data_IF_614640424985
#
_entry.id   IF_614640424985
#
_cell.length_a   1.000
_cell.length_b   1.000
_cell.length_c   1.000
_cell.angle_alpha   90.00
_cell.angle_beta   90.00
_cell.angle_gamma   90.00
#
_symmetry.space_group_name_H-M   'P 1'
#
loop_
_entity.id
_entity.type
_entity.pdbx_description
1 polymer ?
#
# COMPACT_ATOMS: atom_id res chain seq x y z
N UNK A 1 16.10 -0.41 18.16
CA UNK A 1 15.15 -0.46 16.59
C UNK A 1 15.53 -1.91 16.12
N UNK A 2 14.43 -2.78 16.26
CA UNK A 2 14.26 -4.04 15.14
C UNK A 2 14.12 -3.35 13.75
N UNK A 3 14.73 -4.17 12.97
CA UNK A 3 14.58 -4.59 11.13
C UNK A 3 13.36 -4.44 10.70
N UNK A 4 12.55 -4.81 11.85
CA UNK A 4 11.18 -5.00 11.25
C UNK A 4 10.11 -3.46 11.98
N UNK A 5 10.85 -3.27 13.08
CA UNK A 5 10.37 -2.28 13.26
C UNK A 5 10.76 -0.46 11.96
N UNK A 6 11.88 -0.89 12.00
CA UNK A 6 12.35 0.26 11.23
C UNK A 6 11.38 0.52 9.39
N UNK A 7 11.20 -1.39 8.81
CA UNK A 7 10.22 -1.26 7.97
C UNK A 7 8.90 -0.97 7.51
N UNK A 8 8.64 -1.14 8.99
CA UNK A 8 6.89 -0.91 9.38
C UNK A 8 6.78 0.92 9.46
N UNK A 9 7.97 1.71 9.97
CA UNK A 9 8.28 3.13 10.18
C UNK A 9 8.60 3.74 8.59
N UNK A 10 9.31 3.36 7.93
CA UNK A 10 9.39 3.53 6.42
C UNK A 10 8.05 3.12 5.56
N UNK A 11 7.33 2.11 5.82
CA UNK A 11 6.18 1.92 5.10
C UNK A 11 4.99 2.83 5.08
N UNK A 12 5.03 3.27 6.62
CA UNK A 12 3.92 4.50 6.78
C UNK A 12 4.38 5.63 6.42
N UNK A 13 5.48 5.96 6.34
CA UNK A 13 5.17 7.24 5.65
C UNK A 13 5.38 7.25 4.19
N UNK A 14 5.52 6.11 3.22
CA UNK A 14 5.64 6.35 2.24
C UNK A 14 4.20 6.11 1.72
N UNK A 15 3.37 5.39 2.54
CA UNK A 15 2.04 5.29 2.73
C UNK A 15 1.63 6.51 2.94
N UNK A 16 1.83 7.23 3.84
CA UNK A 16 1.15 8.82 3.66
C UNK A 16 1.02 9.46 2.41
N UNK A 17 2.44 9.54 2.29
CA UNK A 17 2.98 10.33 1.28
C UNK A 17 2.46 10.06 -0.44
N UNK A 18 2.34 8.38 -0.23
CA UNK A 18 1.74 8.13 -1.97
C UNK A 18 -0.49 8.60 -1.67
N UNK A 19 -0.47 8.26 -0.55
CA UNK A 19 -1.76 8.50 -0.27
C UNK A 19 -2.31 10.13 -0.76
N UNK A 20 -1.67 11.09 -0.26
CA UNK A 20 -2.03 12.43 -0.60
C UNK A 20 -1.60 12.99 -1.72
N UNK A 21 -0.46 12.02 -2.64
CA UNK A 21 -0.78 12.26 -3.87
C UNK A 21 -1.29 11.94 -5.15
N UNK A 22 -1.85 10.57 -4.38
CA UNK A 22 -2.32 10.21 -5.22
C UNK A 22 -3.92 9.39 -5.07
N UNK A 23 -4.48 9.45 -3.89
CA UNK A 23 -5.59 9.25 -3.27
C UNK A 23 -5.75 7.29 -3.26
N UNK A 24 -4.84 6.67 -3.35
CA UNK A 24 -4.88 5.29 -3.48
C UNK A 24 -3.69 4.70 -3.23
N UNK A 25 -3.42 3.46 -2.89
CA UNK A 25 -1.80 2.77 -2.96
C UNK A 25 -2.39 1.09 -3.87
N UNK A 26 -1.74 0.71 -4.95
CA UNK A 26 -1.66 -0.47 -5.56
C UNK A 26 -0.57 -1.16 -5.00
N UNK A 27 -0.93 -2.08 -4.23
CA UNK A 27 -0.13 -3.07 -3.32
C UNK A 27 1.28 -3.30 -4.08
N UNK A 28 1.50 -3.85 -5.65
CA UNK A 28 2.35 -4.80 -6.20
C UNK A 28 3.48 -3.20 -6.65
N UNK A 29 2.91 -1.85 -6.79
CA UNK A 29 3.56 -1.18 -7.78
C UNK A 29 3.97 -0.49 -6.23
N UNK A 30 3.82 0.27 -4.94
CA UNK A 30 4.17 0.27 -3.82
C UNK A 30 4.93 -0.37 -3.30
N UNK A 31 4.90 -1.90 -3.50
CA UNK A 31 5.99 -2.83 -2.98
C UNK A 31 7.44 -3.02 -3.79
N UNK A 32 6.98 -2.78 -4.87
CA UNK A 32 8.39 -2.60 -5.94
C UNK A 32 8.58 -1.09 -5.56
N UNK A 33 8.28 -0.29 -5.68
CA UNK A 33 8.93 0.94 -5.45
C UNK A 33 9.60 1.35 -4.25
N UNK A 34 9.19 0.47 -2.87
CA UNK A 34 9.38 0.66 -1.79
C UNK A 34 11.34 0.09 -1.79
N UNK A 35 10.93 -1.51 -1.99
CA UNK A 35 11.89 -2.59 -2.26
C UNK A 35 13.35 -1.60 -3.11
N UNK A 36 12.97 -1.40 -4.32
CA UNK A 36 14.10 -0.54 -4.34
C UNK A 36 14.68 0.72 -4.42
N UNK A 37 13.34 1.55 -3.51
CA UNK A 37 14.32 2.88 -2.71
C UNK A 37 15.14 2.68 -2.21
N UNK A 38 14.45 1.56 -0.64
CA UNK A 38 15.18 0.87 0.35
C UNK A 38 16.32 -0.10 0.26
N UNK A 39 16.31 -0.84 -0.99
CA UNK A 39 16.85 -1.70 -1.18
C UNK A 39 16.34 -2.98 0.13
N UNK A 40 15.14 -3.36 0.45
CA UNK A 40 14.31 -4.21 1.23
C UNK A 40 14.00 -5.37 -0.09
N UNK A 41 14.08 -6.13 0.62
CA UNK A 41 13.12 -7.58 -0.15
C UNK A 41 12.02 -7.94 0.08
N UNK A 42 11.34 -7.59 -1.19
CA UNK A 42 9.50 -8.09 -0.95
C UNK A 42 9.48 -9.12 -0.11
N UNK A 43 10.01 -10.13 0.64
CA UNK A 43 9.23 -10.93 1.01
C UNK A 43 9.37 -10.14 2.91
N UNK A 44 10.20 -9.32 3.06
CA UNK A 44 9.89 -8.39 3.93
C UNK A 44 9.16 -7.67 4.11
N UNK A 45 8.71 -6.87 3.01
CA UNK A 45 8.19 -5.61 2.93
C UNK A 45 6.78 -6.35 2.52
N UNK A 46 5.88 -7.45 1.90
CA UNK A 46 4.68 -7.79 1.49
C UNK A 46 3.97 -7.92 3.53
N UNK A 47 4.88 -8.53 4.25
CA UNK A 47 3.82 -9.22 5.17
C UNK A 47 4.15 -7.82 6.17
N UNK A 48 5.02 -7.03 5.93
CA UNK A 48 4.96 -5.82 6.94
C UNK A 48 4.01 -5.09 7.01
N UNK A 49 3.49 -4.57 5.67
CA UNK A 49 3.05 -4.23 4.63
C UNK A 49 1.22 -4.61 5.24
N UNK A 50 1.24 -5.75 5.20
CA UNK A 50 -0.06 -6.77 5.13
C UNK A 50 -0.74 -6.32 6.95
N UNK A 51 0.63 -6.29 7.89
CA UNK A 51 0.40 -6.07 9.02
C UNK A 51 -0.62 -4.74 9.46
N UNK A 52 0.21 -3.57 8.14
CA UNK A 52 -0.63 -2.21 8.73
C UNK A 52 -2.14 -2.14 7.55
N UNK A 53 -2.82 -3.31 6.85
CA UNK A 53 -3.91 -3.20 6.41
C UNK A 53 -5.10 -3.04 7.31
N UNK A 54 -5.26 -3.57 8.77
CA UNK A 54 -6.05 -3.34 8.98
C UNK A 54 -6.54 -1.85 9.43
N UNK A 55 -5.30 -1.20 9.55
CA UNK A 55 -5.23 0.01 9.83
C UNK A 55 -5.59 0.88 8.59
N UNK A 56 -5.95 0.61 7.38
CA UNK A 56 -6.32 1.35 6.44
C UNK A 56 -7.97 0.93 5.94
N UNK A 57 -8.63 1.37 5.22
CA UNK A 57 -9.73 0.89 4.36
C UNK A 57 -9.55 0.19 3.45
N UNK A 58 -9.50 -1.12 3.65
CA UNK A 58 -9.12 -1.95 1.96
C UNK A 58 -10.43 -1.72 1.29
N UNK A 59 -10.32 -1.44 0.02
CA UNK A 59 -10.52 -1.73 -1.01
C UNK A 59 -10.48 -2.60 -2.24
N UNK A 60 -10.89 -3.74 -1.64
CA UNK A 60 -10.94 -4.97 -2.67
C UNK A 60 -11.49 -6.25 -1.91
N UNK A 61 -12.61 -6.57 -2.04
CA UNK A 61 -13.70 -7.49 -2.72
C UNK A 61 -14.64 -7.42 -2.77
N UNK A 62 -15.50 -6.11 -2.78
CA UNK A 62 -16.83 -5.09 -3.10
C UNK A 62 -16.50 -4.23 -4.24
N UNK A 63 -15.61 -3.63 -4.51
CA UNK A 63 -15.82 -2.92 -5.25
C UNK A 63 -16.50 -2.81 -6.34
N UNK A 64 -17.14 -2.46 -7.59
CA UNK A 64 -17.89 -2.53 -8.89
C UNK A 64 -17.05 -2.43 -9.85
N UNK A 65 -17.01 -3.08 -11.07
CA UNK A 65 -16.76 -3.17 -12.35
C UNK A 65 -16.00 -1.82 -12.42
N UNK A 66 -17.24 -0.77 -12.59
CA UNK A 66 -17.07 1.00 -12.62
C UNK A 66 -15.61 1.38 -12.13
N UNK A 67 -15.79 1.20 -10.83
CA UNK A 67 -15.30 1.26 -10.12
C UNK A 67 -13.29 0.91 -9.97
N UNK A 68 -13.56 -0.11 -10.45
CA UNK A 68 -12.15 -0.71 -11.01
C UNK A 68 -11.58 -0.26 -12.27
N UNK A 69 -12.55 -0.16 -13.32
CA UNK A 69 -12.04 1.00 -14.43
C UNK A 69 -11.95 2.39 -14.20
N UNK A 70 -12.28 2.90 -13.01
CA UNK A 70 -12.12 4.13 -12.59
C UNK A 70 -10.97 4.25 -12.07
N UNK A 71 -10.09 3.54 -11.42
CA UNK A 71 -9.49 3.69 -10.71
C UNK A 71 -8.08 2.61 -11.42
N UNK A 72 -8.29 2.24 -12.80
CA UNK A 72 -7.67 1.65 -13.55
C UNK A 72 -6.92 0.43 -12.92
N UNK A 73 -7.80 -0.52 -12.22
CA UNK A 73 -7.25 -1.54 -11.02
C UNK A 73 -7.23 -2.96 -11.92
N UNK A 74 -7.53 -2.91 -13.34
CA UNK A 74 -7.21 -3.81 -13.97
C UNK A 74 -5.51 -4.70 -14.35
N UNK A 75 -4.98 -3.73 -13.52
CA UNK A 75 -3.18 -4.39 -13.34
C UNK A 75 -3.18 -5.30 -12.31
N UNK A 76 -2.72 -6.16 -12.19
CA UNK A 76 -2.52 -6.89 -10.60
C UNK A 76 -2.23 -6.30 -9.64
N UNK A 77 -2.60 -6.39 -8.94
CA UNK A 77 -2.43 -5.89 -7.55
C UNK A 77 -3.54 -5.30 -6.38
N UNK A 78 -3.86 -5.78 -5.28
CA UNK A 78 -5.01 -5.09 -3.94
C UNK A 78 -4.44 -3.93 -4.27
N UNK A 79 -5.75 -3.00 -4.24
CA UNK A 79 -5.60 -1.57 -4.16
C UNK A 79 -5.83 -1.33 -2.37
N UNK A 80 -5.44 -0.48 -2.10
CA UNK A 80 -5.45 -0.49 -0.36
C UNK A 80 -5.25 1.14 -0.23
N UNK A 81 -6.48 1.40 0.37
CA UNK A 81 -6.89 3.06 0.02
C UNK A 81 -7.18 3.73 1.48
N UNK A 82 -7.29 4.72 1.15
CA UNK A 82 -6.71 5.99 1.95
C UNK A 82 -7.19 5.64 3.79
N UNK A 83 -6.09 6.14 4.36
CA UNK A 83 -6.62 7.13 5.93
C UNK A 83 -7.46 8.04 5.91
N UNK A 84 -8.61 7.33 6.15
CA UNK A 84 -10.11 8.76 6.90
C UNK A 84 -9.41 9.52 7.48
N UNK A 85 -9.32 10.65 6.79
CA UNK A 85 -9.35 11.78 7.89
C UNK A 85 -10.15 12.37 9.05
N UNK A 86 -10.23 12.03 9.96
CA UNK A 86 -10.85 12.38 11.19
C UNK A 86 -11.27 13.68 11.24
#
# INVERSE_FOLDING_TARGET
MTFKNHVEDVLKEEINSTIRQQGYILETEFCNKVCEKYSFALYTVRPVLRRIYPEMSLMKRRMSDELKTFYRLEVKGCPIVYMPTT
#
